data_IF_331941857026
#
_entry.id   IF_331941857026
#
_cell.length_a   1.000
_cell.length_b   1.000
_cell.length_c   1.000
_cell.angle_alpha   90.00
_cell.angle_beta   90.00
_cell.angle_gamma   90.00
#
_symmetry.space_group_name_H-M   'P 1'
#
loop_
_entity.id
_entity.type
_entity.pdbx_description
1 polymer ?
#
# COMPACT_ATOMS: atom_id res chain seq x y z
N UNK A 1 7.81 -7.94 -16.75
CA UNK A 1 8.50 -7.41 -15.08
C UNK A 1 7.60 -6.40 -14.39
N UNK A 2 7.32 -5.37 -15.52
CA UNK A 2 6.32 -4.78 -14.07
C UNK A 2 5.40 -5.25 -13.66
N UNK A 3 4.92 -5.68 -14.13
CA UNK A 3 3.55 -6.50 -13.17
C UNK A 3 4.33 -7.04 -11.63
N UNK A 4 5.04 -7.48 -11.61
CA UNK A 4 6.12 -8.41 -10.67
C UNK A 4 7.10 -7.23 -9.49
N UNK A 5 7.57 -5.91 -10.16
CA UNK A 5 7.79 -5.01 -9.10
C UNK A 5 6.81 -4.15 -8.44
N UNK A 6 5.42 -4.23 -9.07
CA UNK A 6 4.21 -3.47 -8.58
C UNK A 6 3.74 -4.82 -7.29
N UNK A 7 4.02 -6.07 -7.56
CA UNK A 7 3.45 -6.78 -6.72
C UNK A 7 4.41 -6.66 -5.96
N UNK A 8 5.65 -6.32 -5.53
CA UNK A 8 6.53 -6.31 -4.52
C UNK A 8 6.71 -5.41 -3.68
N UNK A 9 6.33 -4.00 -4.48
CA UNK A 9 5.96 -2.52 -4.07
C UNK A 9 4.51 -3.22 -2.75
N UNK A 10 3.34 -3.21 -3.57
CA UNK A 10 2.45 -3.83 -2.74
C UNK A 10 2.53 -4.61 -1.38
N UNK A 11 2.91 -5.80 -1.44
CA UNK A 11 3.56 -6.36 -0.36
C UNK A 11 4.74 -6.00 0.76
N UNK A 12 5.60 -5.23 -0.03
CA UNK A 12 6.97 -5.10 1.13
C UNK A 12 6.17 -3.50 1.86
N UNK A 13 5.29 -2.56 1.39
CA UNK A 13 4.37 -1.27 1.74
C UNK A 13 3.67 -2.11 3.01
N UNK A 14 2.71 -3.10 2.95
CA UNK A 14 2.40 -4.06 3.70
C UNK A 14 2.93 -4.99 4.69
N UNK A 15 4.18 -5.30 4.50
CA UNK A 15 4.52 -5.62 5.34
C UNK A 15 5.43 -4.67 6.31
N UNK A 16 6.04 -3.54 6.10
CA UNK A 16 6.86 -2.63 6.74
C UNK A 16 5.57 -1.54 7.72
N UNK A 17 4.23 -1.54 6.83
CA UNK A 17 3.02 -1.24 8.14
C UNK A 17 2.44 -2.59 9.32
N UNK A 18 3.00 -3.78 8.77
CA UNK A 18 2.59 -4.63 9.91
C UNK A 18 4.13 -5.00 10.65
N UNK A 19 5.02 -4.79 10.59
CA UNK A 19 6.10 -4.86 10.93
C UNK A 19 6.34 -3.42 12.09
N UNK A 20 5.85 -2.64 11.83
CA UNK A 20 5.81 -1.03 12.76
C UNK A 20 4.54 -0.91 13.56
N UNK A 21 3.73 -1.30 13.22
CA UNK A 21 1.89 -1.24 13.59
C UNK A 21 1.63 -2.16 14.58
N UNK A 22 1.75 -3.25 14.35
CA UNK A 22 1.43 -4.70 14.88
C UNK A 22 2.66 -5.51 15.00
N UNK A 23 4.06 -5.15 14.94
CA UNK A 23 5.39 -5.92 15.23
C UNK A 23 4.66 -7.76 14.63
N UNK A 24 4.38 -7.75 13.67
CA UNK A 24 4.28 -9.09 13.25
C UNK A 24 5.58 -9.91 12.59
N UNK A 25 6.27 -8.70 11.85
CA UNK A 25 7.29 -8.85 10.69
C UNK A 25 8.70 -8.07 11.90
N UNK A 26 10.15 -9.04 11.32
CA UNK A 26 10.99 -7.84 11.94
C UNK A 26 11.44 -6.57 11.26
N UNK A 27 11.36 -6.08 11.78
CA UNK A 27 11.73 -4.32 11.84
C UNK A 27 13.19 -4.26 10.98
N UNK A 28 14.38 -5.13 11.09
CA UNK A 28 15.48 -5.21 9.99
C UNK A 28 14.72 -5.22 9.10
N UNK A 29 14.20 -6.56 8.41
CA UNK A 29 13.78 -6.73 7.38
C UNK A 29 12.71 -5.52 6.92
N UNK A 30 11.95 -5.25 7.38
CA UNK A 30 11.46 -3.63 7.29
C UNK A 30 12.02 -2.47 6.81
N UNK A 31 13.23 -2.22 7.44
CA UNK A 31 14.05 -1.28 6.95
C UNK A 31 14.34 -1.95 5.36
N UNK A 32 14.97 -3.20 5.76
CA UNK A 32 15.76 -3.05 4.23
C UNK A 32 14.68 -3.37 3.22
N UNK A 33 12.93 -3.75 3.17
CA UNK A 33 12.30 -3.41 2.36
C UNK A 33 11.55 -1.87 1.74
N UNK A 34 11.83 -1.55 3.37
CA UNK A 34 11.31 0.30 3.25
C UNK A 34 12.88 0.56 1.92
N UNK A 35 14.03 0.25 1.94
CA UNK A 35 15.09 0.81 0.86
C UNK A 35 14.30 0.19 -0.48
N UNK A 36 14.31 -1.16 -0.63
CA UNK A 36 14.18 -1.84 -1.87
C UNK A 36 12.93 -1.21 -2.65
N UNK A 37 11.80 -1.31 -1.63
CA UNK A 37 10.30 -0.23 -2.25
C UNK A 37 11.09 1.13 -2.60
N UNK A 38 11.18 2.03 -1.79
CA UNK A 38 11.95 3.23 -2.09
C UNK A 38 12.25 3.41 -3.60
N UNK A 39 13.41 2.60 -3.57
CA UNK A 39 14.32 2.53 -5.16
C UNK A 39 13.19 2.17 -6.24
N UNK A 40 12.74 0.97 -5.81
CA UNK A 40 12.09 0.65 -7.02
C UNK A 40 10.78 1.87 -7.20
N UNK A 41 10.26 2.01 -6.41
CA UNK A 41 9.03 3.09 -6.50
C UNK A 41 9.67 4.49 -7.50
N UNK A 42 10.81 4.90 -7.25
CA UNK A 42 11.50 6.27 -7.43
C UNK A 42 11.71 5.85 -9.03
N UNK A 43 12.04 4.28 -9.28
CA UNK A 43 12.50 4.16 -10.20
C UNK A 43 11.08 3.74 -11.49
N UNK A 44 10.17 3.52 -11.47
CA UNK A 44 9.19 3.18 -11.87
C UNK A 44 8.25 4.57 -12.01
N UNK A 45 8.45 5.79 -11.31
CA UNK A 45 7.69 6.97 -11.72
C UNK A 45 8.39 7.26 -12.60
N UNK A 46 10.21 7.38 -12.82
CA UNK A 46 10.87 7.75 -13.62
C UNK A 46 10.69 7.21 -15.38
N UNK A 47 10.90 5.93 -14.85
CA UNK A 47 10.97 5.15 -16.17
C UNK A 47 10.17 4.37 -16.92
N UNK A 48 8.84 4.32 -16.27
CA UNK A 48 7.49 2.71 -16.58
C UNK A 48 6.71 3.27 -17.17
N UNK A 49 5.91 4.47 -16.62
CA UNK A 49 5.12 5.36 -17.49
C UNK A 49 3.74 6.27 -16.83
N UNK A 50 3.53 7.08 -17.34
CA UNK A 50 2.20 8.06 -16.87
C UNK A 50 2.00 7.49 -16.02
N UNK A 51 0.93 6.18 -16.12
CA UNK A 51 0.43 5.46 -14.98
C UNK A 51 1.42 5.40 -13.62
N UNK A 52 2.50 4.90 -14.00
CA UNK A 52 3.01 4.30 -12.78
C UNK A 52 3.72 5.76 -11.80
N UNK A 53 3.89 7.21 -12.79
CA UNK A 53 4.07 8.01 -11.84
C UNK A 53 2.96 8.94 -11.54
N UNK A 54 1.72 8.49 -11.93
CA UNK A 54 0.46 9.25 -11.71
C UNK A 54 0.13 8.45 -10.24
N UNK A 55 -0.03 7.03 -9.93
CA UNK A 55 -0.53 6.51 -9.08
C UNK A 55 0.31 6.25 -7.53
N UNK A 56 1.40 6.32 -8.17
CA UNK A 56 3.05 6.47 -7.11
C UNK A 56 3.26 7.50 -6.36
N UNK A 57 2.85 8.68 -7.32
CA UNK A 57 3.07 10.45 -6.80
C UNK A 57 1.82 10.55 -6.36
N UNK A 58 0.48 10.00 -6.45
CA UNK A 58 -0.87 10.09 -5.52
C UNK A 58 -0.54 9.51 -4.16
N UNK A 59 -0.27 8.19 -4.72
CA UNK A 59 0.34 7.47 -2.99
C UNK A 59 0.67 8.11 -1.99
N UNK A 60 1.97 9.02 -2.83
CA UNK A 60 3.12 9.17 -1.76
C UNK A 60 2.34 10.60 -1.32
N UNK A 61 1.97 11.41 -1.96
CA UNK A 61 1.30 12.39 -1.36
C UNK A 61 0.27 12.23 -0.65
N UNK A 62 -0.91 10.54 -1.18
CA UNK A 62 -1.66 10.84 0.39
C UNK A 62 -0.86 10.64 1.54
N UNK A 63 0.09 9.11 2.10
CA UNK A 63 0.96 8.98 3.40
C UNK A 63 0.98 10.50 3.54
N UNK A 64 1.43 11.27 2.86
CA UNK A 64 1.85 12.49 3.71
C UNK A 64 0.73 13.52 4.58
N UNK A 65 -0.01 13.74 3.41
CA UNK A 65 -1.39 14.19 3.72
C UNK A 65 -2.20 13.45 5.29
N UNK A 66 -2.40 12.14 5.08
CA UNK A 66 -2.91 11.40 6.12
C UNK A 66 -1.38 11.47 7.11
N UNK A 67 -0.56 11.34 7.57
CA UNK A 67 0.62 11.37 8.67
C UNK A 67 1.16 10.23 8.84
N UNK A 68 0.92 9.55 7.80
CA UNK A 68 1.16 7.71 7.66
C UNK A 68 2.61 8.09 7.54
N UNK A 69 3.66 8.50 7.55
CA UNK A 69 4.96 8.73 7.57
C UNK A 69 5.52 8.88 9.22
N UNK A 70 4.88 7.97 10.03
CA UNK A 70 5.25 8.25 11.53
C UNK A 70 6.21 7.21 11.84
N UNK A 71 7.14 6.23 11.25
CA UNK A 71 7.82 5.37 11.52
C UNK A 71 9.18 5.44 10.93
N UNK A 72 10.52 5.20 11.27
CA UNK A 72 11.46 5.31 10.28
C UNK A 72 11.87 4.66 8.70
N UNK A 73 10.92 3.42 8.77
CA UNK A 73 11.15 2.97 7.60
C UNK A 73 10.44 3.35 6.33
N UNK A 74 9.18 4.14 6.73
CA UNK A 74 8.31 4.66 5.46
C UNK A 74 8.81 5.97 5.47
N UNK A 75 9.73 6.83 6.32
CA UNK A 75 10.72 8.23 6.34
C UNK A 75 11.46 7.92 5.39
N UNK A 76 12.42 6.67 5.66
CA UNK A 76 13.30 6.33 4.68
C UNK A 76 12.92 6.17 3.37
N UNK A 77 11.82 5.12 3.11
CA UNK A 77 11.45 4.34 1.88
C UNK A 77 10.72 5.67 0.79
N UNK A 78 10.07 6.29 1.48
CA UNK A 78 9.79 7.82 0.80
C UNK A 78 10.83 8.65 0.89
N UNK A 79 11.95 9.05 1.42
CA UNK A 79 13.22 9.66 1.15
C UNK A 79 14.01 8.99 0.00
N UNK A 80 13.90 7.93 0.00
CA UNK A 80 14.57 6.86 -1.36
C UNK A 80 13.88 7.04 -2.21
N UNK A 81 12.27 7.06 -2.31
CA UNK A 81 11.94 7.16 -3.95
C UNK A 81 11.90 8.61 -4.21
N UNK A 82 11.65 9.93 -3.72
CA UNK A 82 12.01 10.90 -3.91
C UNK A 82 13.43 10.89 -4.75
N UNK A 83 14.27 10.19 -3.96
CA UNK A 83 15.60 10.47 -4.23
C UNK A 83 15.87 9.68 -5.79
N UNK A 84 15.57 8.14 -5.89
CA UNK A 84 15.38 7.62 -6.99
C UNK A 84 14.78 8.30 -7.91
N UNK A 85 13.27 9.20 -8.07
CA UNK A 85 13.00 9.93 -8.95
C UNK A 85 13.41 10.91 -9.48
N UNK A 86 14.46 11.67 -8.74
CA UNK A 86 15.21 12.53 -9.38
C UNK A 86 16.22 12.27 -9.63
N UNK A 87 16.93 11.46 -9.18
CA UNK A 87 18.20 10.39 -10.11
C UNK A 87 18.07 9.88 -11.37
N UNK A 88 16.65 9.28 -11.55
CA UNK A 88 16.21 9.12 -12.98
C UNK A 88 15.77 9.56 -13.82
N UNK A 89 14.84 10.61 -13.59
CA UNK A 89 13.83 11.66 -14.61
C UNK A 89 14.80 12.73 -15.29
N UNK A 90 15.86 13.05 -15.28
CA UNK A 90 17.06 13.62 -16.24
C UNK A 90 16.99 13.01 -17.28
N UNK A 91 16.58 11.36 -17.86
CA UNK A 91 17.11 10.77 -18.64
C UNK A 91 15.53 10.06 -18.81
N UNK A 92 14.23 10.39 -18.21
CA UNK A 92 12.84 10.05 -18.90
C UNK A 92 12.50 10.74 -19.80
N UNK A 93 11.28 9.79 -20.65
CA UNK A 93 10.47 10.15 -21.69
C UNK A 93 9.18 10.69 -21.07
N UNK A 94 8.97 10.11 -19.56
CA UNK A 94 7.80 9.74 -19.34
C UNK A 94 7.22 11.06 -18.43
N UNK A 95 5.78 11.25 -19.27
CA UNK A 95 5.09 13.03 -18.78
C UNK A 95 4.35 12.91 -17.66
N UNK A 96 4.23 13.78 -16.77
CA UNK A 96 3.48 13.91 -15.55
C UNK A 96 1.82 14.07 -16.31
N UNK A 97 0.99 13.50 -15.82
CA UNK A 97 -0.05 13.55 -16.21
C UNK A 97 -0.70 13.88 -14.29
N UNK A 98 -1.12 15.38 -14.76
CA UNK A 98 -1.75 16.19 -13.15
C UNK A 98 -3.14 15.58 -12.77
N UNK A 99 -3.86 15.30 -13.79
CA UNK A 99 -5.48 15.19 -13.75
C UNK A 99 -5.44 13.22 -13.30
N UNK A 100 -4.74 12.71 -13.87
CA UNK A 100 -4.69 11.23 -13.19
C UNK A 100 -3.97 11.34 -11.62
N UNK A 101 -3.03 11.98 -11.33
CA UNK A 101 -2.21 12.30 -9.92
C UNK A 101 -3.27 12.94 -8.92
N UNK A 102 -4.46 13.90 -9.52
CA UNK A 102 -5.17 14.34 -8.68
C UNK A 102 -6.27 13.51 -8.55
N UNK A 103 -7.11 12.17 -9.72
CA UNK A 103 -8.04 11.64 -9.19
C UNK A 103 -7.40 10.40 -8.45
N UNK A 104 -6.59 9.94 -8.50
CA UNK A 104 -5.99 9.04 -7.79
C UNK A 104 -5.90 9.62 -6.65
N UNK A 105 -5.36 10.65 -6.15
CA UNK A 105 -5.11 11.59 -4.86
C UNK A 105 -6.79 11.48 -3.74
N UNK A 106 -7.55 12.23 -4.94
CA UNK A 106 -8.92 12.08 -4.47
C UNK A 106 -9.89 10.59 -4.09
N UNK A 107 -9.77 9.90 -4.51
CA UNK A 107 -10.26 8.45 -4.84
C UNK A 107 -9.00 7.74 -3.13
N UNK A 108 -8.05 7.98 -3.28
CA UNK A 108 -7.40 7.27 -1.81
C UNK A 108 -7.68 7.87 -0.67
N UNK A 109 -7.67 9.28 -1.03
CA UNK A 109 -8.13 10.06 0.51
C UNK A 109 -9.65 9.84 0.61
N UNK A 110 -10.64 9.33 -0.58
CA UNK A 110 -11.92 9.16 0.01
C UNK A 110 -12.21 7.59 0.16
N UNK A 111 -10.81 6.77 0.33
CA UNK A 111 -11.07 5.18 0.46
C UNK A 111 -10.13 5.08 1.90
N UNK A 112 -9.25 6.42 2.55
CA UNK A 112 -8.79 6.55 3.85
C UNK A 112 -10.27 6.99 4.99
N UNK A 113 -10.74 8.06 4.25
CA UNK A 113 -11.62 8.38 4.83
C UNK A 113 -13.20 7.33 5.49
N UNK A 114 -13.22 6.64 4.28
CA UNK A 114 -14.60 5.79 4.58
C UNK A 114 -13.73 4.16 5.18
N UNK A 115 -12.44 3.90 4.87
CA UNK A 115 -11.87 3.13 6.23
C UNK A 115 -12.08 3.67 7.47
N UNK A 116 -11.39 4.27 7.62
CA UNK A 116 -11.94 5.30 9.52
C UNK A 116 -13.37 5.66 9.35
N UNK A 117 -13.97 5.57 8.89
CA UNK A 117 -15.89 5.44 8.60
C UNK A 117 -15.91 3.78 9.68
N UNK A 118 -15.33 2.80 8.89
CA UNK A 118 -15.80 1.73 9.07
C UNK A 118 -15.41 1.72 10.87
N UNK A 119 -14.55 2.12 11.15
CA UNK A 119 -13.87 1.43 12.61
C UNK A 119 -15.11 2.60 13.43
N UNK A 120 -15.06 4.06 13.34
CA UNK A 120 -15.81 4.45 14.00
C UNK A 120 -17.37 4.12 14.36
N UNK A 121 -18.05 4.24 13.13
CA UNK A 121 -19.39 3.30 13.46
C UNK A 121 -19.77 1.70 13.57
N UNK A 122 -18.37 1.07 13.84
CA UNK A 122 -18.84 -0.16 13.90
C UNK A 122 -19.21 -1.37 12.69
N UNK A 123 -19.18 -0.46 11.70
CA UNK A 123 -20.22 -1.01 10.44
C UNK A 123 -19.84 -2.73 10.32
N UNK A 124 -20.41 -3.30 10.06
CA UNK A 124 -20.57 -4.56 9.79
C UNK A 124 -20.95 -5.41 8.15
N UNK A 125 -20.98 -6.40 8.08
CA UNK A 125 -21.14 -7.12 7.26
C UNK A 125 -20.62 -6.73 5.65
N UNK A 126 -21.11 -6.85 4.53
CA UNK A 126 -20.78 -6.67 3.59
C UNK A 126 -20.84 -5.16 3.00
N UNK A 127 -21.41 -3.93 4.04
CA UNK A 127 -20.64 -2.74 3.34
C UNK A 127 -19.41 -2.43 4.06
N UNK A 128 -19.13 -3.41 5.52
CA UNK A 128 -17.39 -3.11 6.12
C UNK A 128 -17.06 -3.82 5.10
N UNK A 129 -17.09 -4.96 4.44
CA UNK A 129 -16.15 -5.21 3.68
C UNK A 129 -15.50 -4.55 2.28
N UNK A 130 -16.75 -4.24 1.61
CA UNK A 130 -16.91 -3.06 0.78
C UNK A 130 -15.97 -2.03 0.87
N UNK A 131 -16.22 -1.28 1.98
CA UNK A 131 -15.28 -0.26 2.53
C UNK A 131 -13.65 -0.64 2.74
N UNK A 132 -13.46 -1.86 3.81
CA UNK A 132 -12.01 -2.18 3.92
C UNK A 132 -11.23 -2.33 2.46
N UNK A 133 -12.00 -3.00 1.37
CA UNK A 133 -11.39 -3.10 0.30
C UNK A 133 -11.20 -1.93 -0.78
N UNK A 134 -11.18 -0.68 -0.17
CA UNK A 134 -10.62 0.19 -0.55
C UNK A 134 -10.98 0.66 -2.03
N UNK A 135 -12.60 0.57 -2.59
CA UNK A 135 -12.66 0.19 -3.61
C UNK A 135 -12.65 1.45 -4.80
N UNK A 136 -12.26 2.74 -3.90
CA UNK A 136 -12.56 4.13 -4.86
C UNK A 136 -10.71 3.95 -5.67
N UNK A 137 -10.27 3.38 -5.28
CA UNK A 137 -9.13 3.94 -5.88
C UNK A 137 -8.94 2.91 -7.39
N UNK A 138 -9.97 2.22 -7.26
CA UNK A 138 -10.37 0.93 -8.17
C UNK A 138 -11.32 1.41 -9.04
N UNK A 139 -12.39 2.03 -8.34
CA UNK A 139 -13.66 2.78 -8.95
C UNK A 139 -12.44 4.21 -10.33
N UNK A 140 -11.78 4.82 -9.77
CA UNK A 140 -10.87 5.75 -10.17
C UNK A 140 -10.21 5.20 -11.35
N UNK A 141 -9.19 4.25 -11.28
CA UNK A 141 -8.55 3.76 -12.45
C UNK A 141 -9.58 3.23 -13.32
N UNK A 142 -10.79 2.50 -13.19
CA UNK A 142 -11.81 2.26 -14.57
C UNK A 142 -12.27 3.25 -14.93
N UNK A 143 -12.60 4.79 -14.49
CA UNK A 143 -13.03 5.67 -14.82
C UNK A 143 -11.91 6.45 -15.93
N UNK A 144 -10.58 6.44 -15.36
CA UNK A 144 -9.33 6.96 -16.13
C UNK A 144 -9.15 5.89 -17.58
N UNK A 145 -9.62 4.61 -17.25
CA UNK A 145 -9.04 3.99 -18.62
C UNK A 145 -10.67 3.96 -19.27
N UNK A 146 -11.97 4.33 -19.24
CA UNK A 146 -12.59 4.38 -19.81
C UNK A 146 -12.83 5.66 -20.60
N UNK A 147 -12.37 6.95 -19.92
CA UNK A 147 -11.77 8.27 -20.56
C UNK A 147 -10.32 8.27 -21.39
N UNK A 148 -10.34 7.01 -21.96
CA UNK A 148 -9.13 6.98 -22.58
C UNK A 148 -7.36 7.45 -21.96
N UNK A 149 -7.37 8.14 -20.93
CA UNK A 149 -6.34 8.20 -20.02
C UNK A 149 -5.22 7.01 -19.98
N UNK A 150 -5.62 6.07 -19.92
CA UNK A 150 -5.09 4.84 -19.54
C UNK A 150 -4.99 3.66 -20.43
N UNK A 151 -4.54 2.68 -20.65
CA UNK A 151 -4.78 1.63 -21.38
C UNK A 151 -4.69 0.63 -20.18
N UNK A 152 -5.90 -0.61 -20.82
CA UNK A 152 -6.46 -1.61 -19.82
C UNK A 152 -5.07 -2.38 -19.68
N UNK A 153 -3.70 -2.27 -20.36
CA UNK A 153 -2.92 -3.06 -19.43
C UNK A 153 -2.25 -3.21 -18.24
N UNK A 154 -2.72 -1.43 -18.00
CA UNK A 154 -1.87 -1.46 -16.75
C UNK A 154 -3.07 -1.68 -15.69
N UNK A 155 -4.23 -2.44 -15.52
CA UNK A 155 -5.61 -3.15 -14.87
C UNK A 155 -3.77 -4.79 -14.54
N UNK A 156 -2.88 -5.23 -14.95
CA UNK A 156 -2.46 -6.25 -14.40
C UNK A 156 -1.41 -5.78 -13.77
N UNK A 157 -0.47 -4.99 -13.35
CA UNK A 157 0.43 -4.63 -12.39
C UNK A 157 -0.55 -3.79 -11.41
N UNK A 158 -1.61 -2.77 -11.58
CA UNK A 158 -2.41 -2.44 -10.07
C UNK A 158 -2.83 -3.79 -9.53
N UNK A 159 -3.84 -4.12 -9.96
CA UNK A 159 -4.03 -5.71 -9.31
C UNK A 159 -2.77 -6.45 -9.23
N UNK A 160 -2.02 -7.02 -9.27
CA UNK A 160 -0.58 -7.31 -9.03
C UNK A 160 -0.21 -6.61 -7.47
N UNK A 161 -0.37 -5.06 -7.89
CA UNK A 161 -0.11 -4.39 -6.15
C UNK A 161 -0.80 -4.68 -4.84
N UNK A 162 -2.37 -4.53 -5.63
CA UNK A 162 -3.32 -5.00 -4.82
C UNK A 162 -3.55 -6.24 -3.81
N UNK A 163 -3.73 -7.01 -4.84
CA UNK A 163 -3.19 -8.52 -4.32
C UNK A 163 -2.22 -8.75 -3.57
N UNK A 164 -0.98 -8.75 -4.11
CA UNK A 164 0.23 -8.29 -3.10
C UNK A 164 0.16 -8.09 -1.77
N UNK A 165 -0.76 -7.07 -1.54
CA UNK A 165 -0.86 -6.11 -0.45
C UNK A 165 -1.75 -6.79 0.73
N UNK A 166 -2.99 -6.97 -0.04
CA UNK A 166 -3.99 -8.08 0.92
C UNK A 166 -3.56 -9.22 1.37
N UNK A 167 -2.33 -10.06 0.34
CA UNK A 167 -1.88 -11.21 0.96
C UNK A 167 -1.40 -11.37 1.99
N UNK A 168 -0.37 -10.41 1.97
CA UNK A 168 0.51 -10.10 2.90
C UNK A 168 0.02 -9.67 4.54
N UNK A 169 -1.52 -8.51 4.59
CA UNK A 169 -2.46 -8.40 5.22
C UNK A 169 -3.05 -9.63 5.85
N UNK A 170 -3.14 -10.60 5.14
CA UNK A 170 -3.69 -11.94 5.91
C UNK A 170 -3.26 -12.67 6.14
N UNK A 171 -1.93 -12.76 5.53
CA UNK A 171 -0.84 -13.62 6.30
C UNK A 171 -0.68 -13.55 8.22
N UNK A 172 -0.20 -12.11 7.87
CA UNK A 172 -0.38 -11.48 9.30
C UNK A 172 -1.18 -11.44 10.51
N UNK A 173 -2.56 -11.57 9.90
CA UNK A 173 -3.53 -11.60 10.39
C UNK A 173 -4.05 -13.02 11.03
N UNK A 174 -3.52 -13.63 9.94
CA UNK A 174 -3.85 -14.84 10.39
C UNK A 174 -2.45 -15.87 11.69
N UNK A 175 -1.42 -15.05 11.61
CA UNK A 175 -0.27 -15.45 12.35
C UNK A 175 -0.83 -15.22 13.50
N UNK A 176 -1.07 -13.58 13.83
CA UNK A 176 -1.78 -12.80 15.08
C UNK A 176 -2.23 -14.07 15.70
N UNK A 177 -3.63 -14.12 14.95
CA UNK A 177 -4.98 -15.10 15.40
C UNK A 177 -4.25 -16.19 16.08
N UNK A 178 -3.03 -17.31 15.23
CA UNK A 178 -2.96 -18.45 16.03
C UNK A 178 -2.06 -17.66 17.77
N UNK A 179 -1.26 -16.96 17.64
CA UNK A 179 -0.53 -16.50 18.75
C UNK A 179 -1.58 -16.62 19.78
N UNK A 180 -2.74 -15.64 19.54
CA UNK A 180 -3.51 -15.07 20.51
C UNK A 180 -3.89 -16.16 21.30
N UNK A 181 -4.35 -17.23 20.37
CA UNK A 181 -4.61 -18.88 20.66
C UNK A 181 -4.44 -19.59 21.49
N UNK A 182 -3.09 -19.70 21.40
CA UNK A 182 -1.89 -20.03 22.10
C UNK A 182 -1.38 -19.19 23.70
N UNK A 183 -1.55 -18.33 23.50
CA UNK A 183 -1.39 -17.28 25.01
C UNK A 183 -2.32 -17.65 25.33
N UNK A 184 -4.23 -17.42 25.10
CA UNK A 184 -5.15 -17.96 25.65
C UNK A 184 -5.29 -19.58 26.31
N UNK A 185 -4.41 -20.33 25.75
CA UNK A 185 -4.71 -21.99 25.82
C UNK A 185 -3.46 -21.91 27.26
N UNK A 186 -2.53 -20.92 27.12
CA UNK A 186 -1.04 -21.26 27.94
C UNK A 186 -2.16 -20.32 29.14
N UNK A 187 -2.67 -19.09 29.11
CA UNK A 187 -3.40 -18.58 30.50
C UNK A 187 -4.18 -19.60 31.00
N UNK A 188 -4.87 -20.10 30.10
CA UNK A 188 -6.22 -21.06 30.70
C UNK A 188 -5.62 -22.47 31.51
N UNK A 189 -3.95 -23.17 31.16
CA UNK A 189 -4.14 -23.84 31.84
C UNK A 189 -3.09 -23.81 32.93
N UNK A 190 -2.53 -22.49 32.95
CA UNK A 190 -2.01 -21.77 34.05
C UNK A 190 -2.85 -21.94 35.45
N UNK A 191 -3.59 -20.76 35.50
CA UNK A 191 -4.91 -21.02 36.13
C UNK A 191 -5.33 -22.28 36.45
N UNK A 192 -5.62 -23.42 35.94
CA UNK A 192 -6.31 -24.91 35.97
C UNK A 192 -4.60 -25.52 37.14
N UNK A 193 -3.45 -25.44 37.00
CA UNK A 193 -2.64 -25.77 37.52
C UNK A 193 -2.39 -24.77 39.21
N UNK A 194 -3.37 -23.64 39.72
CA UNK A 194 -2.74 -23.25 40.83
C UNK A 194 -4.84 -23.28 41.21
#
# INVERSE_FOLDING_TARGET
MVTFLYAFLGGAIKFIDQAYDERAFSMRAANIMAVMSGLVMGYLMAEDSPFSTAFYAAMLISLVMARKIDNRAFALGTILAVAALLAFYPSSDVQWALWPIVGFLVAGFVDEVADGMVDRYNLKGGLQMFLNYRPFSDIALFIMILAGMFSWIYLLPYFGFTFSYLLVERYSERDRSFLDGMVWIKRRVLRRAN
#
